data_IF_183928994792
#
_entry.id   IF_183928994792
#
_cell.length_a   1.000
_cell.length_b   1.000
_cell.length_c   1.000
_cell.angle_alpha   90.00
_cell.angle_beta   90.00
_cell.angle_gamma   90.00
#
_symmetry.space_group_name_H-M   'P 1'
#
loop_
_entity.id
_entity.type
_entity.pdbx_description
1 polymer ?
#
# COMPACT_ATOMS: atom_id res chain seq x y z
N UNK A 1 60.70 -5.76 -53.43
CA UNK A 1 59.66 -5.42 -53.44
C UNK A 1 58.60 -6.21 -52.71
N UNK A 2 58.55 -6.05 -51.61
CA UNK A 2 56.94 -6.53 -51.26
C UNK A 2 55.36 -6.70 -52.07
N UNK A 3 54.75 -8.08 -52.07
CA UNK A 3 53.92 -8.12 -50.88
C UNK A 3 53.82 -9.35 -50.10
N UNK A 4 53.11 -9.95 -49.19
CA UNK A 4 51.71 -10.01 -48.95
C UNK A 4 51.32 -10.51 -47.47
N UNK A 5 50.44 -9.80 -46.69
CA UNK A 5 49.40 -9.77 -46.02
C UNK A 5 49.13 -10.86 -45.73
N UNK A 6 49.32 -11.97 -44.39
CA UNK A 6 48.14 -12.49 -43.89
C UNK A 6 47.68 -12.77 -42.53
N UNK A 7 47.37 -11.42 -41.92
CA UNK A 7 46.45 -11.24 -40.84
C UNK A 7 45.84 -12.56 -40.12
N UNK A 8 46.05 -13.09 -39.10
CA UNK A 8 45.68 -14.19 -38.72
C UNK A 8 44.54 -13.50 -37.62
N UNK A 9 43.02 -13.64 -37.94
CA UNK A 9 41.97 -13.50 -37.02
C UNK A 9 42.15 -14.13 -35.84
N UNK A 10 42.09 -13.71 -35.09
CA UNK A 10 41.54 -14.23 -33.29
C UNK A 10 40.57 -13.51 -32.51
N UNK A 11 39.36 -14.56 -32.41
CA UNK A 11 38.36 -14.29 -32.53
C UNK A 11 37.98 -13.47 -30.99
N UNK A 12 37.03 -12.60 -30.98
CA UNK A 12 36.97 -12.21 -29.57
C UNK A 12 35.79 -12.79 -28.72
N UNK A 13 36.42 -13.31 -27.25
CA UNK A 13 35.26 -14.09 -26.18
C UNK A 13 34.86 -12.65 -25.68
N UNK A 14 33.51 -12.14 -25.78
CA UNK A 14 32.78 -10.82 -25.24
C UNK A 14 32.16 -12.48 -23.93
N UNK A 15 32.44 -11.51 -23.12
CA UNK A 15 31.94 -12.48 -21.61
C UNK A 15 30.34 -11.50 -21.85
N UNK A 16 29.50 -11.94 -22.27
CA UNK A 16 28.52 -11.51 -21.71
C UNK A 16 28.29 -12.24 -20.05
N UNK A 17 28.39 -10.23 -19.54
CA UNK A 17 27.21 -10.50 -17.97
C UNK A 17 25.81 -10.57 -18.57
N UNK A 18 25.29 -11.63 -18.43
CA UNK A 18 23.74 -11.76 -18.13
C UNK A 18 23.16 -10.95 -17.19
N UNK A 19 22.67 -9.95 -17.55
CA UNK A 19 22.04 -8.72 -16.58
C UNK A 19 20.82 -9.51 -16.64
N UNK A 20 20.55 -10.35 -15.70
CA UNK A 20 18.31 -10.97 -15.78
C UNK A 20 18.08 -9.06 -15.46
N UNK A 21 17.05 -9.50 -16.09
CA UNK A 21 16.48 -8.02 -15.51
C UNK A 21 15.76 -8.73 -13.70
N UNK A 22 15.63 -7.88 -13.49
CA UNK A 22 14.79 -7.86 -11.79
C UNK A 22 13.19 -7.49 -12.25
N UNK A 23 12.74 -8.79 -12.54
CA UNK A 23 11.20 -8.51 -13.05
C UNK A 23 10.75 -8.94 -11.18
N UNK A 24 10.45 -7.63 -10.74
CA UNK A 24 9.42 -7.60 -9.62
C UNK A 24 8.56 -6.34 -9.15
N UNK A 25 7.98 -5.63 -10.17
CA UNK A 25 7.49 -4.31 -10.45
C UNK A 25 5.54 -5.33 -9.95
N UNK A 26 5.12 -6.43 -9.91
CA UNK A 26 3.71 -6.74 -10.02
C UNK A 26 3.67 -7.47 -8.87
N UNK A 27 4.53 -8.08 -8.08
CA UNK A 27 4.58 -8.81 -6.52
C UNK A 27 3.05 -8.14 -5.77
N UNK A 28 2.31 -8.93 -5.65
CA UNK A 28 1.46 -8.47 -4.38
C UNK A 28 2.40 -8.38 -3.04
N UNK A 29 1.35 -7.23 -2.66
CA UNK A 29 1.87 -7.09 -0.67
C UNK A 29 2.41 -8.41 -0.27
N UNK A 30 3.41 -8.47 0.34
CA UNK A 30 3.45 -9.24 1.74
C UNK A 30 1.97 -9.31 2.89
N UNK A 31 1.71 -9.93 4.10
CA UNK A 31 1.56 -9.50 4.81
C UNK A 31 2.50 -8.50 6.01
N UNK A 32 3.48 -8.97 6.05
CA UNK A 32 4.95 -8.40 6.39
C UNK A 32 5.17 -6.84 5.77
N UNK A 33 5.15 -6.63 4.41
CA UNK A 33 5.26 -5.44 4.11
C UNK A 33 4.04 -4.93 4.64
N UNK A 34 2.90 -4.98 4.52
CA UNK A 34 1.67 -4.19 4.93
C UNK A 34 1.40 -3.91 6.72
N UNK A 35 1.94 -4.89 7.30
CA UNK A 35 2.34 -4.13 8.56
C UNK A 35 3.53 -3.39 8.94
N UNK A 36 4.93 -3.59 8.35
CA UNK A 36 5.77 -2.78 8.02
C UNK A 36 5.48 -0.95 7.68
N UNK A 37 4.37 -0.99 7.00
CA UNK A 37 4.14 -0.07 5.99
C UNK A 37 3.16 0.74 7.73
N UNK A 38 2.21 0.40 7.41
CA UNK A 38 0.85 1.04 8.56
C UNK A 38 1.95 1.21 9.57
N UNK A 39 3.45 0.32 10.13
CA UNK A 39 4.03 1.21 11.02
C UNK A 39 4.82 2.60 10.88
N UNK A 40 5.47 2.40 10.12
CA UNK A 40 5.34 3.62 9.42
C UNK A 40 4.76 5.00 9.52
N UNK A 41 3.27 4.58 8.87
CA UNK A 41 2.49 5.68 8.69
C UNK A 41 2.22 6.15 10.41
N UNK A 42 2.24 5.00 11.16
CA UNK A 42 2.11 5.39 13.27
C UNK A 42 3.42 6.32 13.49
N UNK A 43 4.50 5.93 12.87
CA UNK A 43 5.90 6.50 13.37
C UNK A 43 5.89 8.58 12.33
N UNK A 44 5.21 8.07 11.72
CA UNK A 44 4.88 9.16 10.54
C UNK A 44 4.05 10.10 10.82
N UNK A 45 2.86 10.06 11.48
CA UNK A 45 2.30 10.85 12.52
C UNK A 45 2.86 10.67 13.85
N UNK A 46 3.76 10.17 14.58
CA UNK A 46 4.00 10.55 15.29
C UNK A 46 5.21 11.62 15.08
N UNK A 47 5.97 11.43 14.23
CA UNK A 47 7.00 12.71 13.85
C UNK A 47 6.72 14.23 13.38
N UNK A 48 5.68 14.13 12.38
CA UNK A 48 4.73 15.19 11.90
C UNK A 48 3.23 16.11 12.31
N UNK A 49 3.13 14.98 13.11
CA UNK A 49 1.79 15.41 13.36
C UNK A 49 0.00 14.66 12.64
N UNK A 50 -0.58 14.39 12.99
CA UNK A 50 -1.29 14.43 12.45
C UNK A 50 -1.98 15.25 11.00
N UNK A 51 -1.94 16.64 10.85
CA UNK A 51 -2.22 17.57 9.96
C UNK A 51 -1.41 16.93 8.66
N UNK A 52 0.32 17.25 8.78
CA UNK A 52 0.53 17.09 7.79
C UNK A 52 0.64 15.52 7.31
N UNK A 53 0.66 14.43 8.17
CA UNK A 53 0.82 12.98 7.75
C UNK A 53 -0.43 12.60 7.20
N UNK A 54 -1.39 12.82 7.45
CA UNK A 54 -2.82 12.51 6.75
C UNK A 54 -3.09 13.75 5.03
N UNK A 55 -2.30 14.16 5.32
CA UNK A 55 -2.47 15.25 4.24
C UNK A 55 -1.14 14.49 3.12
N UNK A 56 0.36 13.79 3.54
CA UNK A 56 0.97 13.00 2.96
C UNK A 56 0.23 11.58 2.35
N UNK A 57 -0.40 10.72 3.59
CA UNK A 57 -1.05 9.83 3.03
C UNK A 57 -2.41 9.91 2.06
N UNK A 58 -2.72 11.15 1.80
CA UNK A 58 -3.78 11.22 0.41
C UNK A 58 -3.38 11.89 -0.57
N UNK A 59 -1.71 11.77 0.05
CA UNK A 59 -1.06 12.33 -1.88
C UNK A 59 -1.04 11.03 -2.60
N UNK A 60 -1.69 11.35 -3.93
CA UNK A 60 -1.87 9.54 -4.69
C UNK A 60 -0.32 9.80 -5.64
N UNK A 61 0.57 10.73 -5.54
CA UNK A 61 1.26 10.82 -6.14
C UNK A 61 2.79 10.44 -4.95
N UNK A 62 2.45 10.76 -3.62
CA UNK A 62 3.11 10.41 -2.82
C UNK A 62 3.84 8.72 -2.52
N UNK A 63 4.90 9.06 -1.56
CA UNK A 63 5.11 7.39 -1.36
C UNK A 63 4.58 6.51 -0.64
N UNK A 64 2.99 7.39 -0.01
CA UNK A 64 2.58 6.34 0.83
C UNK A 64 1.17 5.97 -0.03
N UNK A 65 1.19 5.97 -1.78
CA UNK A 65 0.70 5.01 -2.86
C UNK A 65 1.53 4.48 -3.84
N UNK A 66 1.69 3.20 -3.35
CA UNK A 66 2.10 2.20 -4.42
C UNK A 66 1.48 1.14 -4.89
N UNK A 67 0.81 1.17 -5.91
CA UNK A 67 -0.37 0.27 -6.88
C UNK A 67 -1.49 -0.11 -6.09
N UNK A 68 -1.05 -1.16 -5.07
CA UNK A 68 -2.74 -0.97 -4.80
C UNK A 68 -2.38 -1.34 -3.17
N UNK A 69 -1.26 -1.05 -2.77
CA UNK A 69 -0.51 -0.54 -0.87
C UNK A 69 -0.51 0.88 -1.03
N UNK A 70 -2.41 1.35 -0.18
CA UNK A 70 -2.11 2.49 0.22
C UNK A 70 -2.69 2.69 1.81
N UNK A 71 -2.15 3.94 2.47
CA UNK A 71 -2.36 4.70 3.36
C UNK A 71 -4.41 4.84 3.28
N UNK A 72 -4.96 4.56 5.01
CA UNK A 72 -6.12 5.24 5.07
C UNK A 72 -6.05 5.60 6.84
N UNK A 73 -7.05 6.40 6.85
CA UNK A 73 -7.25 7.17 8.48
C UNK A 73 -8.08 7.15 8.69
N UNK A 74 -9.18 6.57 9.61
CA UNK A 74 -10.35 7.72 10.25
C UNK A 74 -10.26 7.73 11.89
N UNK A 75 -11.43 8.58 11.85
CA UNK A 75 -11.43 8.99 13.43
C UNK A 75 -12.72 7.52 14.07
N UNK A 76 -12.23 7.37 15.18
CA UNK A 76 -12.90 6.62 15.95
C UNK A 76 -14.76 6.41 16.01
N UNK A 77 -15.22 7.87 15.52
CA UNK A 77 -16.40 7.69 14.55
C UNK A 77 -16.69 7.93 14.08
N UNK A 78 -15.40 7.13 12.75
CA UNK A 78 -15.28 7.19 11.16
C UNK A 78 -16.06 8.15 10.56
N UNK A 79 -14.81 9.69 10.90
CA UNK A 79 -14.75 10.41 10.07
C UNK A 79 -13.77 10.15 9.35
N UNK A 80 -13.49 10.05 7.59
CA UNK A 80 -12.26 9.57 6.85
C UNK A 80 -11.79 10.96 7.07
N UNK A 81 -10.55 10.71 7.34
CA UNK A 81 -9.24 11.69 7.59
C UNK A 81 -8.35 11.95 6.67
N UNK A 82 -7.66 10.43 6.33
CA UNK A 82 -6.74 10.36 5.36
C UNK A 82 -7.04 8.89 3.92
N UNK A 83 -7.24 8.98 2.83
CA UNK A 83 -7.12 7.74 2.22
C UNK A 83 -6.90 8.18 0.52
N UNK A 84 -5.47 7.49 0.98
CA UNK A 84 -4.61 7.51 -1.16
C UNK A 84 -4.99 6.44 -1.95
N UNK A 85 -6.32 5.61 -1.69
CA UNK A 85 -6.72 4.81 -3.14
C UNK A 85 -8.21 5.46 -3.22
N UNK A 86 -8.90 6.92 -2.58
CA UNK A 86 -10.02 7.75 -2.77
C UNK A 86 -10.52 8.71 -2.17
N UNK A 87 -9.74 9.26 -2.64
CA UNK A 87 -9.60 11.33 -1.81
C UNK A 87 -11.54 11.74 -1.38
N UNK A 88 -11.93 11.03 -2.12
CA UNK A 88 -13.54 11.00 -2.53
C UNK A 88 -13.83 11.03 -0.97
N UNK A 89 -13.43 10.04 -0.41
CA UNK A 89 -13.84 9.25 0.95
C UNK A 89 -13.79 11.04 1.84
N UNK A 90 -12.61 11.64 2.01
CA UNK A 90 -12.03 12.49 3.28
C UNK A 90 -13.50 13.53 3.17
N UNK A 91 -13.89 13.51 4.75
CA UNK A 91 -14.69 14.04 5.67
C UNK A 91 -15.89 13.51 5.71
N UNK A 92 -16.30 12.45 5.15
CA UNK A 92 -17.13 11.66 5.09
C UNK A 92 -17.53 10.82 6.55
N UNK A 93 -18.18 10.50 6.51
CA UNK A 93 -18.77 9.08 7.45
C UNK A 93 -18.34 7.96 6.72
N UNK A 94 -17.72 6.91 7.07
CA UNK A 94 -17.99 6.30 6.51
C UNK A 94 -18.18 4.75 7.37
N UNK A 95 -18.68 4.73 8.80
CA UNK A 95 -19.25 3.58 9.44
C UNK A 95 -20.24 2.41 8.75
N UNK A 96 -21.37 3.48 7.94
CA UNK A 96 -22.73 2.44 7.38
C UNK A 96 -22.05 2.27 5.89
N UNK A 97 -20.75 1.94 5.53
CA UNK A 97 -19.95 1.30 4.21
C UNK A 97 -20.22 0.03 4.67
N UNK A 98 -20.92 -0.84 3.70
CA UNK A 98 -21.31 -2.19 3.66
C UNK A 98 -20.55 -2.66 2.21
N UNK A 99 -19.88 -3.96 2.41
CA UNK A 99 -19.12 -4.55 1.40
C UNK A 99 -20.16 -5.60 0.73
N UNK A 100 -20.80 -6.03 -0.20
CA UNK A 100 -21.68 -6.93 -0.93
C UNK A 100 -22.03 -8.12 -0.11
N UNK A 101 -21.57 -8.42 0.87
CA UNK A 101 -22.00 -9.32 2.12
C UNK A 101 -22.41 -8.93 3.00
N UNK A 102 -22.82 -7.60 3.22
CA UNK A 102 -23.32 -6.80 4.07
C UNK A 102 -22.74 -6.33 5.38
N UNK A 103 -21.47 -6.70 5.11
CA UNK A 103 -20.13 -6.31 6.31
C UNK A 103 -19.97 -4.72 6.61
N UNK A 104 -20.36 -4.26 8.14
CA UNK A 104 -19.88 -3.22 8.15
C UNK A 104 -18.29 -3.06 8.40
N UNK A 105 -18.02 -2.75 7.13
CA UNK A 105 -16.22 -2.69 7.06
C UNK A 105 -15.48 -1.86 7.98
N UNK A 106 -16.03 -0.65 8.08
CA UNK A 106 -15.32 0.49 9.14
C UNK A 106 -15.78 0.37 10.65
N UNK A 107 -16.78 -0.54 10.87
CA UNK A 107 -17.27 -1.02 12.04
C UNK A 107 -15.98 -1.83 12.34
N UNK A 108 -15.89 -2.79 11.78
CA UNK A 108 -14.86 -3.48 12.12
C UNK A 108 -13.40 -3.25 12.33
N UNK A 109 -12.61 -2.72 11.23
CA UNK A 109 -11.53 -1.47 11.53
C UNK A 109 -11.49 -0.65 13.15
N UNK A 110 -12.76 -0.30 13.17
CA UNK A 110 -12.52 0.70 14.30
C UNK A 110 -12.84 -0.62 15.94
N UNK A 111 -13.24 -1.21 15.78
CA UNK A 111 -13.29 -2.04 16.66
C UNK A 111 -11.91 -2.73 17.04
N UNK A 112 -11.53 -3.24 16.25
CA UNK A 112 -9.86 -3.52 16.34
C UNK A 112 -9.68 -2.98 17.08
N UNK A 113 -9.38 -1.67 16.35
CA UNK A 113 -8.61 -0.24 17.07
C UNK A 113 -9.11 -0.07 18.39
N UNK A 114 -10.24 0.04 19.13
CA UNK A 114 -11.00 0.00 20.52
C UNK A 114 -10.27 -1.39 21.23
N UNK A 115 -10.38 -2.41 20.62
CA UNK A 115 -10.09 -3.29 21.41
C UNK A 115 -8.47 -3.44 21.54
N UNK A 116 -8.03 -4.41 20.40
CA UNK A 116 -6.64 -4.98 20.75
C UNK A 116 -5.32 -3.64 19.91
N UNK A 117 -5.89 -2.68 20.22
CA UNK A 117 -4.94 -1.51 19.14
C UNK A 117 -4.60 -1.56 18.05
N UNK A 118 -4.29 -2.32 17.39
CA UNK A 118 -3.95 -2.84 16.27
C UNK A 118 -4.81 -4.72 15.77
N UNK A 119 -4.42 -5.01 14.25
CA UNK A 119 -4.63 -6.32 13.73
C UNK A 119 -5.09 -6.52 12.53
N UNK A 120 -5.49 -7.84 11.84
CA UNK A 120 -6.09 -7.92 10.74
C UNK A 120 -7.14 -7.86 10.80
N UNK A 121 -8.25 -7.44 9.79
CA UNK A 121 -9.08 -7.26 9.25
C UNK A 121 -9.67 -7.50 7.85
N UNK A 122 -10.70 -8.36 7.60
CA UNK A 122 -10.90 -8.86 6.21
C UNK A 122 -12.66 -8.64 5.84
N UNK A 123 -12.32 -8.07 4.96
CA UNK A 123 -13.40 -7.61 4.18
C UNK A 123 -13.67 -7.26 2.37
N UNK A 124 -14.48 -7.18 1.56
CA UNK A 124 -14.46 -6.85 -0.26
C UNK A 124 -13.98 -5.26 0.00
N UNK A 125 -13.60 -4.63 -0.96
CA UNK A 125 -13.33 -3.47 -1.14
C UNK A 125 -13.16 -2.99 -2.61
N UNK A 126 -13.38 -2.19 -3.33
CA UNK A 126 -12.95 -2.24 -4.55
C UNK A 126 -11.61 -1.90 -4.97
N UNK A 127 -10.59 -2.52 -5.23
CA UNK A 127 -9.28 -2.48 -6.27
C UNK A 127 -9.55 -0.72 -6.84
N UNK A 128 -8.38 -0.39 -6.49
CA UNK A 128 -7.89 1.42 -6.99
C UNK A 128 -7.58 0.82 -8.48
N UNK A 129 -6.92 -0.14 -9.19
CA UNK A 129 -6.22 -0.28 -10.28
C UNK A 129 -7.30 -1.17 -11.21
N UNK A 130 -7.97 -2.10 -10.44
CA UNK A 130 -8.56 -3.11 -11.12
C UNK A 130 -10.52 -2.25 -11.30
N UNK A 131 -10.89 -1.47 -10.26
CA UNK A 131 -12.35 -0.94 -10.34
C UNK A 131 -13.42 -2.23 -9.90
N UNK A 132 -12.65 -3.27 -9.67
CA UNK A 132 -13.32 -4.61 -9.86
C UNK A 132 -13.28 -4.94 -7.36
N UNK A 133 -14.57 -4.90 -7.37
CA UNK A 133 -14.65 -5.35 -5.49
C UNK A 133 -14.03 -6.70 -5.46
N UNK A 134 -13.26 -6.74 -4.27
CA UNK A 134 -12.16 -8.14 -4.29
C UNK A 134 -12.40 -8.29 -2.79
N UNK A 135 -11.64 -9.33 -2.37
CA UNK A 135 -11.22 -9.53 -0.77
C UNK A 135 -10.06 -8.70 -0.37
N UNK A 136 -10.25 -8.38 0.65
CA UNK A 136 -8.67 -7.51 1.14
C UNK A 136 -8.52 -7.73 2.36
N UNK A 137 -7.81 -8.27 2.70
CA UNK A 137 -6.72 -8.24 4.05
C UNK A 137 -6.05 -7.02 4.47
N UNK A 138 -6.67 -6.56 6.17
CA UNK A 138 -6.05 -4.93 5.99
C UNK A 138 -5.53 -5.37 7.31
N UNK A 139 -4.45 -4.71 7.50
CA UNK A 139 -3.74 -4.36 9.03
C UNK A 139 -4.25 -3.06 9.85
N UNK A 140 -4.45 -2.91 10.25
CA UNK A 140 -4.93 -2.04 11.04
C UNK A 140 -4.52 -1.92 12.53
N UNK A 141 -3.67 0.26 12.98
CA UNK A 141 -3.22 0.32 14.52
C UNK A 141 -4.22 1.56 15.13
N UNK A 142 -4.59 1.45 15.89
CA UNK A 142 -4.44 2.87 16.68
C UNK A 142 -3.79 3.63 16.70
N UNK A 143 -3.88 5.48 16.54
CA UNK A 143 -3.10 6.36 16.03
C UNK A 143 -3.51 7.16 16.99
N UNK A 144 -2.47 8.22 17.81
CA UNK A 144 -3.06 9.44 18.61
C UNK A 144 -3.67 9.16 19.59
N UNK A 145 -4.15 7.83 19.83
CA UNK A 145 -5.53 7.68 20.47
C UNK A 145 -7.10 7.52 19.95
N UNK A 146 -6.91 8.62 18.81
CA UNK A 146 -8.31 9.37 18.53
C UNK A 146 -8.58 8.17 16.96
N UNK A 147 -7.54 8.29 16.08
CA UNK A 147 -7.34 7.68 15.08
C UNK A 147 -7.34 6.17 14.85
N UNK A 148 -7.76 5.52 13.77
CA UNK A 148 -7.51 4.11 13.07
C UNK A 148 -6.99 4.21 12.07
N UNK A 149 -5.51 4.19 11.41
CA UNK A 149 -4.90 3.88 10.15
C UNK A 149 -4.61 2.66 10.08
N UNK A 150 -4.92 2.60 8.66
CA UNK A 150 -4.15 0.85 8.09
C UNK A 150 -3.79 1.00 6.67
N UNK A 151 -3.75 -0.05 6.05
CA UNK A 151 -3.25 -0.75 4.71
C UNK A 151 -3.70 -1.94 4.36
N UNK A 152 -3.62 -2.49 3.73
CA UNK A 152 -4.06 -4.13 2.79
C UNK A 152 -3.82 -4.21 1.40
N UNK A 153 -3.23 -5.69 0.88
CA UNK A 153 -3.65 -6.30 0.11
C UNK A 153 -4.92 -7.04 -0.26
N UNK A 154 -5.21 -7.13 -1.76
CA UNK A 154 -6.32 -7.75 -2.19
C UNK A 154 -5.85 -9.17 -2.57
N UNK A 155 -6.90 -10.52 -1.95
CA UNK A 155 -6.62 -11.65 -1.67
C UNK A 155 -6.77 -11.80 -3.60
N UNK A 156 -5.90 -12.70 -3.81
CA UNK A 156 -6.39 -13.88 -5.57
C UNK A 156 -7.12 -14.26 -5.35
#
# INVERSE_FOLDING_TARGET
MMPTLRTIATAAAVILFSSAPLLADDAQPTAHEVETFVTRMTAHVAAVGTDKAFADFSDQKGPWVKGELYGFCHTLEGISVAHGGNPALLGKNVLGFKDPDGVLINVLVVDKAKGDGKGWVEYKWPNPITKKVAPKRVYVEKVAEKFVCGSGYYVQ
#
